data_IF_882446030244
#
_entry.id   IF_882446030244
#
_cell.length_a   1.000
_cell.length_b   1.000
_cell.length_c   1.000
_cell.angle_alpha   90.00
_cell.angle_beta   90.00
_cell.angle_gamma   90.00
#
_symmetry.space_group_name_H-M   'P 1'
#
loop_
_entity.id
_entity.type
_entity.pdbx_description
1 polymer ?
#
# COMPACT_ATOMS: atom_id res chain seq x y z
N UNK A 1 -2.12 -12.23 -2.75
CA UNK A 1 -2.13 -11.16 -1.49
C UNK A 1 -0.97 -11.46 -1.34
N UNK A 2 0.09 -10.30 -1.53
CA UNK A 2 1.56 -10.45 -0.72
C UNK A 2 0.96 -10.57 0.91
N UNK A 3 1.56 -10.89 1.87
CA UNK A 3 1.45 -10.87 2.87
C UNK A 3 1.66 -9.63 4.13
N UNK A 4 1.23 -8.84 3.56
CA UNK A 4 1.36 -7.64 4.16
C UNK A 4 1.00 -7.26 5.56
N UNK A 5 1.86 -6.77 6.27
CA UNK A 5 1.31 -6.38 8.17
C UNK A 5 0.23 -5.27 8.40
N UNK A 6 -0.38 -5.49 7.59
CA UNK A 6 -1.59 -3.92 7.46
C UNK A 6 -2.05 -4.20 9.25
N UNK A 7 -2.79 -5.59 9.12
CA UNK A 7 -3.70 -5.82 10.50
C UNK A 7 -2.73 -6.03 11.50
N UNK A 8 -1.21 -5.93 11.53
CA UNK A 8 -0.24 -6.22 12.63
C UNK A 8 0.04 -4.62 12.95
N UNK A 9 0.40 -4.10 11.87
CA UNK A 9 0.28 -2.59 12.17
C UNK A 9 -0.62 -1.86 12.99
N UNK A 10 -1.42 -1.85 12.69
CA UNK A 10 -3.25 -1.58 13.22
C UNK A 10 -3.36 -2.01 14.89
N UNK A 11 -3.21 -3.34 14.53
CA UNK A 11 -3.14 -3.93 16.45
C UNK A 11 -1.80 -3.05 17.11
N UNK A 12 -0.76 -3.28 16.69
CA UNK A 12 0.72 -2.51 17.25
C UNK A 12 0.00 -1.24 17.13
N UNK A 13 -0.78 0.05 16.81
CA UNK A 13 -0.34 1.07 16.65
C UNK A 13 -1.61 1.51 17.42
N UNK A 14 -2.75 0.40 17.57
CA UNK A 14 -3.40 0.78 18.94
C UNK A 14 -3.42 0.80 20.25
N UNK A 15 -2.01 -0.70 20.16
CA UNK A 15 -1.59 -0.96 21.77
C UNK A 15 -0.48 0.19 22.25
N UNK A 16 0.01 0.57 20.88
CA UNK A 16 0.89 1.67 21.32
C UNK A 16 -0.07 2.99 21.77
N UNK A 17 -0.79 3.36 21.69
CA UNK A 17 -2.57 4.49 22.20
C UNK A 17 -2.78 3.83 23.18
N UNK A 18 -3.15 3.26 23.49
CA UNK A 18 -3.52 2.23 24.59
C UNK A 18 -1.97 2.22 25.85
N UNK A 19 -1.11 2.25 25.32
CA UNK A 19 0.08 2.16 26.46
C UNK A 19 0.40 3.48 26.56
N UNK A 20 0.01 4.75 25.92
CA UNK A 20 0.34 5.61 25.91
C UNK A 20 -0.58 6.14 26.95
N UNK A 21 -1.24 6.10 26.99
CA UNK A 21 -3.16 6.53 27.91
C UNK A 21 -2.90 5.70 29.18
N UNK A 22 -2.35 4.72 29.33
CA UNK A 22 -1.99 4.15 30.35
C UNK A 22 -0.87 4.34 31.06
N UNK A 23 0.15 5.48 30.52
CA UNK A 23 1.44 5.45 30.95
C UNK A 23 2.71 4.20 31.22
N UNK A 24 2.13 3.40 30.66
CA UNK A 24 2.82 2.39 30.04
C UNK A 24 3.94 2.12 29.50
N UNK A 25 5.13 3.76 29.69
CA UNK A 25 6.22 4.13 28.67
C UNK A 25 7.52 2.63 28.44
N UNK A 26 7.60 2.37 29.43
CA UNK A 26 8.38 0.94 29.20
C UNK A 26 7.92 -0.06 28.09
N UNK A 27 6.64 -0.36 28.14
CA UNK A 27 5.79 -1.22 27.37
C UNK A 27 5.76 -0.52 25.80
N UNK A 28 5.82 1.06 26.08
CA UNK A 28 5.89 1.76 24.86
C UNK A 28 6.73 1.69 24.32
N UNK A 29 8.20 1.71 24.45
CA UNK A 29 9.25 1.79 23.80
C UNK A 29 9.51 0.41 23.15
N UNK A 30 8.81 -1.19 23.86
CA UNK A 30 8.90 -1.68 23.19
C UNK A 30 7.85 -2.41 21.55
N UNK A 31 6.30 -1.55 21.68
CA UNK A 31 5.73 -2.01 20.77
C UNK A 31 6.17 -0.29 20.04
N UNK A 32 6.47 0.41 20.45
CA UNK A 32 6.74 1.49 18.96
C UNK A 32 8.41 0.95 18.26
N UNK A 33 9.05 0.04 18.73
CA UNK A 33 10.07 -0.70 18.14
C UNK A 33 9.86 -1.49 17.31
N UNK A 34 8.75 -2.24 17.88
CA UNK A 34 7.92 -3.38 16.55
C UNK A 34 7.38 -2.76 15.79
N UNK A 35 7.32 -1.56 16.00
CA UNK A 35 6.16 -0.59 15.04
C UNK A 35 7.34 0.08 13.88
N UNK A 36 7.90 0.53 14.03
CA UNK A 36 9.20 0.79 13.61
C UNK A 36 10.09 -0.34 12.42
N UNK A 37 10.01 -1.19 13.10
CA UNK A 37 10.44 -2.88 12.42
C UNK A 37 9.49 -3.09 11.15
N UNK A 38 7.77 -3.11 12.03
CA UNK A 38 6.77 -3.71 11.17
C UNK A 38 6.92 -2.71 9.70
N UNK A 39 6.89 -1.46 9.98
CA UNK A 39 6.43 -0.22 9.04
C UNK A 39 6.65 0.78 9.42
N UNK A 40 7.75 1.57 8.25
CA UNK A 40 8.18 2.86 8.56
C UNK A 40 7.86 3.90 8.55
N UNK A 41 6.49 3.78 8.03
CA UNK A 41 5.51 5.22 8.82
C UNK A 41 4.64 4.95 9.89
N UNK A 42 5.09 4.24 10.49
CA UNK A 42 4.92 4.06 12.23
C UNK A 42 5.38 5.09 13.25
N UNK A 43 6.93 5.91 12.40
CA UNK A 43 7.03 7.06 12.93
C UNK A 43 6.07 8.22 12.99
N UNK A 44 5.00 8.20 11.93
CA UNK A 44 4.05 9.22 12.23
C UNK A 44 3.19 9.10 12.89
N UNK A 45 3.28 8.06 13.48
CA UNK A 45 2.36 7.55 14.90
C UNK A 45 3.17 7.92 16.20
N UNK A 46 4.65 7.52 15.98
CA UNK A 46 5.37 8.02 17.07
C UNK A 46 5.02 9.59 17.36
N UNK A 47 5.16 10.64 15.88
CA UNK A 47 5.30 11.82 16.00
C UNK A 47 3.77 12.16 16.81
N UNK A 48 2.67 11.35 16.70
CA UNK A 48 1.30 11.96 16.90
C UNK A 48 1.67 11.94 18.67
N UNK A 49 2.32 10.82 19.33
CA UNK A 49 2.49 10.68 20.48
C UNK A 49 2.87 11.70 20.89
N UNK A 50 4.21 12.10 20.34
CA UNK A 50 4.99 13.08 20.73
C UNK A 50 4.06 14.62 20.82
N UNK A 51 3.64 14.43 20.01
CA UNK A 51 2.26 16.35 19.78
C UNK A 51 1.39 16.28 21.15
N UNK A 52 0.98 15.20 21.59
CA UNK A 52 0.13 14.41 22.56
C UNK A 52 0.87 15.12 23.62
N UNK A 53 2.10 14.49 24.10
CA UNK A 53 2.96 14.79 25.28
C UNK A 53 3.19 15.50 25.59
N UNK A 54 3.69 16.71 24.34
CA UNK A 54 4.11 18.40 24.62
C UNK A 54 3.26 18.95 25.07
N UNK A 55 1.61 19.08 24.15
CA UNK A 55 0.24 19.61 24.45
C UNK A 55 -0.01 19.18 25.29
N UNK A 56 -0.42 18.04 25.32
CA UNK A 56 -1.32 17.83 26.81
C UNK A 56 -0.87 16.93 27.99
N UNK A 57 0.44 16.65 27.97
CA UNK A 57 0.86 15.62 28.97
C UNK A 57 2.16 15.78 29.47
N UNK A 58 2.38 17.03 29.62
CA UNK A 58 3.85 17.61 29.99
C UNK A 58 4.35 17.07 31.14
N UNK A 59 3.66 16.61 32.19
CA UNK A 59 4.16 16.25 33.56
C UNK A 59 4.70 14.29 33.10
N UNK A 60 4.32 14.12 32.29
CA UNK A 60 5.02 13.21 31.43
C UNK A 60 6.14 12.60 30.80
N UNK A 61 6.79 14.15 30.48
CA UNK A 61 7.95 14.11 29.33
C UNK A 61 9.32 13.62 29.76
N UNK A 62 9.36 13.46 31.25
CA UNK A 62 10.78 12.80 31.57
C UNK A 62 10.62 11.55 30.99
N UNK A 63 9.97 10.92 31.79
CA UNK A 63 9.11 9.26 31.44
C UNK A 63 9.23 9.31 29.76
N UNK A 64 8.47 9.77 29.17
CA UNK A 64 8.47 9.60 27.85
C UNK A 64 9.83 10.06 27.14
N UNK A 65 10.85 11.34 27.52
CA UNK A 65 12.06 11.27 27.19
C UNK A 65 12.87 9.58 27.47
N UNK A 66 12.99 8.88 28.55
CA UNK A 66 12.80 7.88 28.59
C UNK A 66 12.85 6.70 27.83
N UNK A 67 11.45 6.77 27.58
CA UNK A 67 11.15 5.94 26.42
C UNK A 67 11.36 5.95 24.71
N UNK A 68 12.32 7.85 24.89
CA UNK A 68 12.75 7.62 23.61
C UNK A 68 14.42 7.08 23.31
N UNK A 69 14.56 7.18 24.77
CA UNK A 69 16.27 6.46 24.34
C UNK A 69 16.08 5.56 24.76
N UNK A 70 15.25 4.52 24.98
CA UNK A 70 15.15 2.92 24.97
C UNK A 70 14.37 2.57 23.24
N UNK A 71 13.46 3.67 22.90
CA UNK A 71 13.16 2.91 21.70
C UNK A 71 14.36 3.51 20.66
N UNK A 72 15.67 4.22 20.95
CA UNK A 72 16.85 4.19 20.04
C UNK A 72 17.50 3.29 20.14
N UNK A 73 17.84 2.82 21.50
CA UNK A 73 18.62 1.61 21.90
C UNK A 73 18.11 0.60 20.85
N UNK A 74 16.82 0.03 20.75
CA UNK A 74 16.30 -0.51 20.36
C UNK A 74 16.07 -1.01 19.08
N UNK A 75 15.93 0.10 18.26
CA UNK A 75 16.21 0.91 16.90
C UNK A 75 17.83 0.91 16.41
N UNK A 76 18.38 0.85 17.09
CA UNK A 76 20.27 1.02 16.75
C UNK A 76 20.46 0.17 16.06
N UNK A 77 20.30 -1.62 15.83
CA UNK A 77 20.35 -2.30 14.84
C UNK A 77 20.03 -2.51 13.39
N UNK A 78 19.06 -1.42 13.47
CA UNK A 78 18.39 -1.06 12.27
C UNK A 78 18.28 0.08 11.42
N UNK A 79 19.63 0.73 11.94
CA UNK A 79 19.65 1.65 11.43
C UNK A 79 20.64 1.72 10.10
N UNK A 80 21.32 0.69 9.54
CA UNK A 80 22.11 0.68 8.45
C UNK A 80 20.97 0.21 7.61
N UNK A 81 19.79 -0.86 7.82
CA UNK A 81 18.94 -0.91 6.61
C UNK A 81 17.87 0.40 6.39
N UNK A 82 17.61 1.32 7.43
CA UNK A 82 16.70 2.13 7.17
C UNK A 82 17.76 3.25 6.45
N UNK A 83 18.89 3.39 6.59
CA UNK A 83 19.45 4.31 5.62
C UNK A 83 19.60 3.61 4.35
N UNK A 84 19.81 2.48 3.80
CA UNK A 84 19.78 1.59 2.22
C UNK A 84 17.75 1.54 1.82
N UNK A 85 16.81 1.77 2.90
CA UNK A 85 15.50 2.39 2.38
C UNK A 85 15.69 3.25 1.60
N UNK A 86 16.41 4.31 2.69
CA UNK A 86 16.05 5.88 2.76
C UNK A 86 16.74 6.32 1.07
N UNK A 87 18.06 5.10 0.89
CA UNK A 87 18.96 5.78 -0.28
C UNK A 87 17.65 5.19 -1.40
N UNK A 88 17.65 4.33 -1.50
CA UNK A 88 16.50 3.82 -2.46
C UNK A 88 15.97 4.43 -2.68
N UNK A 89 14.79 5.03 -1.85
CA UNK A 89 13.83 5.85 -1.94
C UNK A 89 14.02 7.46 -2.67
N UNK A 90 14.82 7.63 -2.16
CA UNK A 90 15.48 9.34 -2.80
C UNK A 90 15.98 9.22 -4.12
N UNK A 91 16.19 7.68 -4.79
CA UNK A 91 17.11 7.26 -5.67
C UNK A 91 16.36 6.85 -7.16
N UNK A 92 15.04 6.53 -6.46
CA UNK A 92 13.87 5.65 -7.11
C UNK A 92 14.16 5.68 -9.24
N UNK A 93 13.90 7.41 -9.17
CA UNK A 93 13.46 7.59 -10.53
C UNK A 93 15.54 7.42 -11.30
N UNK A 94 16.32 6.70 -10.47
CA UNK A 94 17.70 6.99 -11.79
C UNK A 94 17.41 5.20 -11.67
N UNK A 95 16.68 4.24 -11.57
CA UNK A 95 16.63 3.48 -11.93
C UNK A 95 14.95 3.06 -12.28
N UNK A 96 13.93 3.23 -12.02
CA UNK A 96 12.82 3.01 -12.79
C UNK A 96 11.97 4.76 -12.28
N UNK A 97 12.58 5.35 -13.60
CA UNK A 97 12.14 6.51 -14.46
C UNK A 97 10.60 6.52 -14.34
N UNK A 98 9.93 7.22 -14.06
CA UNK A 98 8.79 7.47 -13.63
C UNK A 98 7.99 6.96 -12.81
N UNK A 99 8.30 5.78 -11.35
CA UNK A 99 7.88 5.24 -11.05
C UNK A 99 7.08 6.27 -9.52
N UNK A 100 7.75 7.70 -9.12
CA UNK A 100 7.24 8.52 -8.60
C UNK A 100 6.26 8.84 -9.21
N UNK A 101 5.85 9.51 -10.23
CA UNK A 101 4.29 9.47 -10.62
C UNK A 101 3.28 8.33 -10.57
N UNK A 102 3.66 6.83 -10.49
CA UNK A 102 2.91 6.08 -10.21
C UNK A 102 2.25 6.05 -9.18
N UNK A 103 3.12 6.42 -8.01
CA UNK A 103 3.25 6.17 -6.27
C UNK A 103 2.22 7.33 -5.75
N UNK A 104 2.97 8.42 -6.39
CA UNK A 104 2.37 9.56 -5.65
C UNK A 104 1.88 10.76 -6.20
N UNK A 105 -0.22 10.97 -6.17
CA UNK A 105 -0.53 11.91 -5.99
C UNK A 105 -0.51 13.09 -5.84
N UNK A 106 -0.28 14.70 -6.16
CA UNK A 106 -0.19 15.97 -5.61
C UNK A 106 -0.91 15.97 -4.04
N UNK A 107 -0.39 15.94 -2.88
CA UNK A 107 -0.44 15.84 -1.62
C UNK A 107 -1.92 16.89 -1.14
N UNK A 108 -2.64 17.73 -2.09
CA UNK A 108 -3.49 18.50 -1.76
C UNK A 108 -4.87 17.72 -2.49
N UNK A 109 -4.35 16.78 -3.76
CA UNK A 109 -5.78 15.58 -3.60
C UNK A 109 -5.32 14.26 -2.72
N UNK A 110 -4.01 13.92 -2.23
CA UNK A 110 -4.44 13.34 -1.85
C UNK A 110 -5.24 13.35 -0.24
N UNK A 111 -5.02 14.28 0.13
CA UNK A 111 -5.64 14.24 1.45
C UNK A 111 -6.94 14.01 1.50
N UNK A 112 -8.21 14.41 0.56
CA UNK A 112 -9.36 13.99 0.34
C UNK A 112 -9.37 12.26 0.16
N UNK A 113 -8.55 12.25 -0.82
CA UNK A 113 -8.64 10.36 -1.22
C UNK A 113 -8.31 9.30 -0.18
N UNK A 114 -7.04 9.87 0.47
CA UNK A 114 -6.84 9.06 1.87
C UNK A 114 -7.86 9.11 2.59
N UNK A 115 -8.13 10.67 3.25
CA UNK A 115 -9.31 10.36 4.22
C UNK A 115 -10.90 9.62 3.58
N UNK A 116 -11.38 9.63 2.72
CA UNK A 116 -12.16 8.98 1.93
C UNK A 116 -12.20 7.62 1.89
N UNK A 117 -10.97 7.02 1.84
CA UNK A 117 -10.62 5.42 1.65
C UNK A 117 -10.63 4.96 3.25
N UNK A 118 -9.99 5.77 4.10
CA UNK A 118 -10.22 5.47 5.42
C UNK A 118 -11.57 5.45 5.89
N UNK A 119 -12.10 5.72 5.33
CA UNK A 119 -14.30 5.74 6.06
C UNK A 119 -15.01 4.65 5.01
N UNK A 120 -14.91 4.78 3.49
CA UNK A 120 -15.46 4.09 2.97
C UNK A 120 -14.61 2.75 1.74
N UNK A 121 -13.51 2.75 2.43
CA UNK A 121 -12.63 1.85 1.55
C UNK A 121 -12.71 2.20 0.07
N UNK A 122 -12.12 1.30 -1.15
CA UNK A 122 -11.56 1.26 -2.56
C UNK A 122 -13.06 1.11 -3.31
N UNK A 123 -13.17 2.00 -3.88
CA UNK A 123 -15.07 2.11 -4.11
C UNK A 123 -14.79 2.95 -5.88
N UNK A 124 -14.95 2.12 -6.75
CA UNK A 124 -14.88 3.42 -8.27
C UNK A 124 -16.53 2.90 -8.57
N UNK A 125 -17.61 3.98 -8.95
CA UNK A 125 -18.37 3.68 -9.75
C UNK A 125 -18.53 4.32 -10.94
N UNK A 126 -18.99 4.07 -11.82
CA UNK A 126 -18.94 4.00 -13.59
C UNK A 126 -19.27 5.13 -14.17
N UNK A 127 -20.22 5.57 -13.29
CA UNK A 127 -20.83 7.17 -13.56
C UNK A 127 -20.11 7.96 -12.22
N UNK A 128 -19.22 9.25 -13.33
CA UNK A 128 -18.48 9.84 -12.13
C UNK A 128 -19.44 11.07 -11.32
N UNK A 129 -20.70 11.42 -11.70
CA UNK A 129 -21.65 12.05 -10.87
C UNK A 129 -21.93 11.19 -9.59
N UNK A 130 -22.49 9.76 -9.94
CA UNK A 130 -22.81 9.20 -8.96
C UNK A 130 -21.68 9.37 -8.03
N UNK A 131 -20.57 9.12 -8.17
CA UNK A 131 -19.03 8.79 -7.28
C UNK A 131 -18.76 9.98 -6.79
N UNK A 132 -19.18 11.66 -7.40
CA UNK A 132 -18.95 12.51 -6.83
C UNK A 132 -20.07 12.73 -5.54
N UNK A 133 -21.16 12.10 -5.58
CA UNK A 133 -22.55 12.75 -4.98
C UNK A 133 -22.12 11.73 -4.02
N UNK A 134 -21.78 10.31 -3.96
CA UNK A 134 -21.37 9.14 -2.76
C UNK A 134 -20.04 9.92 -2.11
N UNK A 135 -19.03 10.75 -3.05
CA UNK A 135 -17.98 11.13 -2.06
C UNK A 135 -18.24 12.28 -1.47
N UNK A 136 -19.19 13.37 -1.81
CA UNK A 136 -19.89 14.23 -0.67
C UNK A 136 -20.73 13.80 0.27
N UNK A 137 -21.71 12.45 -0.11
CA UNK A 137 -22.03 12.14 1.54
C UNK A 137 -21.04 11.34 2.21
N UNK A 138 -19.96 10.60 1.77
CA UNK A 138 -19.08 10.21 2.89
C UNK A 138 -18.71 11.19 3.59
N UNK A 139 -18.33 12.40 3.10
CA UNK A 139 -17.64 13.34 4.08
C UNK A 139 -18.74 13.98 4.78
N UNK A 140 -19.77 14.54 3.96
CA UNK A 140 -20.59 15.40 4.78
C UNK A 140 -21.24 14.29 6.04
N UNK A 141 -21.92 13.13 6.17
CA UNK A 141 -21.89 12.16 7.13
C UNK A 141 -20.15 12.09 8.03
N UNK A 142 -19.46 11.93 7.56
CA UNK A 142 -18.17 12.10 8.61
C UNK A 142 -17.49 13.21 9.16
N UNK A 143 -17.65 14.38 8.70
CA UNK A 143 -17.22 15.56 9.35
C UNK A 143 -18.02 15.93 10.20
N UNK A 144 -19.78 16.12 9.56
CA UNK A 144 -20.97 15.88 10.87
C UNK A 144 -20.70 15.12 12.19
N UNK A 145 -20.31 14.04 11.67
CA UNK A 145 -19.95 12.99 12.89
C UNK A 145 -18.73 13.47 14.10
N UNK A 146 -17.93 14.20 13.24
CA UNK A 146 -16.74 14.79 14.05
C UNK A 146 -17.27 15.92 14.67
N UNK A 147 -18.01 17.05 14.14
CA UNK A 147 -18.79 17.76 14.70
C UNK A 147 -19.44 17.84 16.21
N UNK A 148 -20.25 16.98 16.11
CA UNK A 148 -20.95 16.65 17.21
C UNK A 148 -20.37 16.09 18.07
N UNK A 149 -18.92 15.22 18.37
CA UNK A 149 -18.47 14.60 19.10
C UNK A 149 -18.23 15.56 20.65
N UNK A 150 -18.90 15.04 21.19
CA UNK A 150 -18.37 15.21 22.92
C UNK A 150 -17.19 14.45 23.53
N UNK A 151 -16.67 13.97 23.30
CA UNK A 151 -15.10 13.25 23.35
C UNK A 151 -14.48 14.18 24.07
N UNK A 152 -13.21 14.56 25.34
CA UNK A 152 -11.90 15.06 25.35
C UNK A 152 -11.07 14.28 23.93
N UNK A 153 -11.06 15.36 23.07
CA UNK A 153 -11.21 15.10 21.61
C UNK A 153 -9.78 15.17 20.84
N UNK A 154 -9.27 16.06 21.80
CA UNK A 154 -7.27 16.16 21.49
C UNK A 154 -6.69 15.01 20.97
N UNK A 155 -6.75 14.02 21.81
CA UNK A 155 -6.09 12.73 21.95
C UNK A 155 -6.44 11.89 20.36
N UNK A 156 -7.68 11.98 20.10
CA UNK A 156 -7.91 11.37 19.14
C UNK A 156 -7.95 12.06 17.64
N UNK A 157 -7.96 13.21 17.69
CA UNK A 157 -7.61 14.31 16.64
C UNK A 157 -5.98 14.08 16.39
N UNK A 158 -5.33 14.18 17.27
CA UNK A 158 -3.79 13.63 17.38
C UNK A 158 -3.52 12.65 16.34
N UNK A 159 -3.86 11.60 17.41
CA UNK A 159 -4.19 10.21 16.46
C UNK A 159 -4.72 9.87 15.21
N UNK A 160 -5.71 10.76 14.73
CA UNK A 160 -5.98 10.77 13.29
C UNK A 160 -5.20 11.65 12.75
N UNK A 161 -5.20 12.80 12.66
CA UNK A 161 -4.83 14.00 11.74
C UNK A 161 -3.57 14.12 11.62
N UNK A 162 -2.52 14.21 12.74
CA UNK A 162 -1.14 14.35 12.99
C UNK A 162 -0.28 13.50 12.05
N UNK A 163 -0.94 11.79 11.83
CA UNK A 163 0.02 11.00 10.81
C UNK A 163 -0.87 11.32 9.70
N UNK A 164 -1.63 11.80 9.38
CA UNK A 164 -2.19 12.22 7.84
C UNK A 164 -1.13 13.40 7.66
N UNK A 165 -1.47 14.79 8.47
CA UNK A 165 -0.39 15.59 7.70
C UNK A 165 0.72 15.31 7.57
N UNK A 166 1.34 14.28 8.80
CA UNK A 166 2.98 14.59 8.46
C UNK A 166 3.50 13.60 7.42
N UNK A 167 2.49 12.32 6.69
CA UNK A 167 2.30 11.52 5.64
C UNK A 167 2.50 12.88 4.42
N UNK A 168 1.71 13.71 4.61
CA UNK A 168 1.21 14.42 3.35
C UNK A 168 2.07 15.35 3.58
N UNK A 169 2.89 16.06 4.68
CA UNK A 169 4.33 16.67 4.44
C UNK A 169 5.59 15.66 3.87
N UNK A 170 5.45 14.93 4.47
CA UNK A 170 6.43 14.29 3.99
C UNK A 170 6.77 13.48 2.86
N UNK A 171 5.62 13.03 1.97
CA UNK A 171 5.22 13.23 0.67
C UNK A 171 5.41 13.95 -0.60
N UNK A 172 5.74 15.58 0.07
CA UNK A 172 5.88 16.52 -0.42
C UNK A 172 7.56 16.37 -1.23
N UNK A 173 8.53 15.82 -0.40
CA UNK A 173 9.70 15.02 -0.87
C UNK A 173 10.26 13.72 -1.24
N UNK A 174 9.51 12.72 -0.51
CA UNK A 174 9.21 11.38 -0.70
C UNK A 174 8.41 10.50 -1.40
N UNK A 175 8.03 9.88 -2.23
CA UNK A 175 6.29 9.90 -3.43
C UNK A 175 5.73 8.84 -2.36
N UNK A 176 5.57 8.75 -1.58
CA UNK A 176 4.57 8.45 -0.71
C UNK A 176 3.45 8.83 0.27
N UNK A 177 1.97 8.86 -0.44
CA UNK A 177 0.84 9.23 0.19
C UNK A 177 -0.29 8.04 0.41
N UNK A 178 -0.05 6.96 0.20
CA UNK A 178 -0.74 6.03 -0.01
C UNK A 178 -1.74 5.59 1.17
N UNK A 179 -3.06 5.52 1.41
CA UNK A 179 -3.85 5.76 2.07
C UNK A 179 -3.55 4.43 3.13
N UNK A 180 -2.80 3.53 2.80
CA UNK A 180 -2.79 1.91 3.31
C UNK A 180 -1.54 2.35 4.89
N UNK A 181 -1.10 3.39 4.38
CA UNK A 181 0.15 3.92 5.26
C UNK A 181 -0.11 4.10 6.39
N UNK A 182 -0.93 4.49 6.78
CA UNK A 182 -1.98 5.13 7.70
C UNK A 182 -3.23 4.63 8.74
N UNK A 183 -2.83 2.80 8.23
CA UNK A 183 -3.73 2.48 8.67
C UNK A 183 -4.07 2.32 10.12
N UNK A 184 -3.18 2.64 10.87
CA UNK A 184 -3.53 2.34 12.44
C UNK A 184 -4.39 3.74 12.57
N UNK A 185 -4.49 4.87 11.96
CA UNK A 185 -5.23 5.99 12.42
C UNK A 185 -6.77 5.25 12.30
N UNK A 186 -7.33 4.04 12.17
CA UNK A 186 -8.97 3.87 11.94
C UNK A 186 -9.57 3.18 13.13
N UNK A 187 -8.48 2.99 14.10
CA UNK A 187 -8.66 2.87 15.70
C UNK A 187 -9.56 3.88 16.23
N UNK A 188 -8.89 4.92 16.32
CA UNK A 188 -9.03 6.79 16.38
C UNK A 188 -10.04 6.63 15.63
N UNK A 189 -9.88 6.55 14.67
CA UNK A 189 -11.61 7.26 14.11
C UNK A 189 -12.60 6.88 13.99
N UNK A 190 -12.79 5.22 14.49
CA UNK A 190 -13.63 4.78 14.43
C UNK A 190 -14.33 5.09 16.15
N UNK A 191 -13.37 5.26 16.72
CA UNK A 191 -13.72 5.85 18.48
C UNK A 191 -14.32 7.30 18.12
N UNK A 192 -14.23 7.85 17.23
CA UNK A 192 -14.71 9.26 17.33
C UNK A 192 -15.76 8.89 16.73
N UNK A 193 -15.93 8.14 15.52
CA UNK A 193 -17.44 8.13 14.69
C UNK A 193 -18.64 7.21 16.25
N UNK A 194 -17.84 6.61 16.80
CA UNK A 194 -18.69 5.76 18.10
C UNK A 194 -19.05 7.40 19.14
N UNK A 195 -18.81 8.22 19.51
CA UNK A 195 -19.01 9.54 20.04
C UNK A 195 -19.98 10.23 19.46
N UNK A 196 -20.46 10.05 17.75
CA UNK A 196 -21.46 10.46 17.25
C UNK A 196 -22.54 9.50 17.52
N UNK A 197 -22.31 8.63 17.68
CA UNK A 197 -23.23 7.12 17.51
C UNK A 197 -23.90 7.20 19.30
N UNK A 198 -23.24 7.41 19.78
CA UNK A 198 -23.50 7.50 21.78
C UNK A 198 -24.84 8.82 21.89
N UNK A 199 -24.60 10.38 20.77
CA UNK A 199 -25.53 10.95 20.71
C UNK A 199 -26.77 10.79 19.56
N UNK A 200 -26.56 10.84 18.62
CA UNK A 200 -27.72 10.30 17.80
C UNK A 200 -27.34 8.90 17.41
N UNK A 201 -27.96 7.69 18.32
CA UNK A 201 -27.59 6.55 17.55
C UNK A 201 -28.13 6.01 16.70
N UNK A 202 -29.30 6.05 16.42
CA UNK A 202 -29.83 5.67 15.26
C UNK A 202 -29.79 6.54 13.96
N UNK A 203 -29.21 7.53 13.53
CA UNK A 203 -29.13 8.69 12.69
C UNK A 203 -27.38 8.20 12.21
N UNK A 204 -26.72 8.35 13.36
CA UNK A 204 -25.22 7.93 12.62
C UNK A 204 -24.82 6.50 12.85
N UNK A 205 -25.19 5.71 13.50
CA UNK A 205 -24.88 4.42 13.16
C UNK A 205 -25.65 3.55 11.51
N UNK A 206 -26.83 4.29 11.36
CA UNK A 206 -27.03 4.38 9.79
C UNK A 206 -26.55 4.00 8.98
N UNK A 207 -26.17 5.62 9.39
CA UNK A 207 -25.47 5.94 7.95
C UNK A 207 -24.13 5.67 8.17
N UNK A 208 -23.34 5.36 9.10
CA UNK A 208 -21.97 5.24 9.12
C UNK A 208 -21.76 3.73 8.89
N UNK A 209 -23.13 2.61 8.75
CA UNK A 209 -22.99 1.44 8.40
C UNK A 209 -23.20 0.92 6.82
N UNK A 210 -24.11 2.24 6.43
CA UNK A 210 -24.74 2.16 5.26
C UNK A 210 -23.50 2.77 3.98
N UNK A 211 -22.58 3.17 4.77
CA UNK A 211 -21.05 3.96 4.17
C UNK A 211 -20.42 2.24 4.28
N UNK A 212 -20.09 1.60 5.15
CA UNK A 212 -18.93 0.56 5.20
C UNK A 212 -20.22 -0.83 4.61
N UNK A 213 -21.26 -0.97 4.48
CA UNK A 213 -21.80 -2.28 3.72
C UNK A 213 -21.68 -1.65 2.18
N UNK A 214 -21.69 -0.30 1.76
CA UNK A 214 -21.98 -0.26 0.40
C UNK A 214 -20.51 -0.46 -0.40
N UNK A 215 -19.43 0.12 1.00
CA UNK A 215 -17.73 0.00 0.49
C UNK A 215 -17.64 -1.61 0.52
N UNK A 216 -17.75 -2.38 1.55
CA UNK A 216 -17.44 -3.85 1.78
C UNK A 216 -18.21 -4.86 0.32
N UNK A 217 -19.99 -4.52 0.12
CA UNK A 217 -20.27 -4.90 -0.94
C UNK A 217 -19.74 -4.83 -2.02
N UNK A 218 -19.50 -3.26 -2.52
CA UNK A 218 -18.63 -3.19 -3.55
C UNK A 218 -17.42 -4.23 -3.88
N UNK A 219 -16.40 -3.98 -2.45
CA UNK A 219 -15.44 -4.89 -2.72
C UNK A 219 -15.50 -6.06 -3.22
N UNK A 220 -16.26 -6.79 -2.42
CA UNK A 220 -16.92 -8.00 -2.34
C UNK A 220 -17.32 -9.09 -3.86
N UNK A 221 -18.20 -7.83 -4.11
CA UNK A 221 -18.79 -8.02 -5.74
C UNK A 221 -17.73 -7.66 -7.08
N UNK A 222 -17.18 -7.08 -6.73
CA UNK A 222 -16.67 -6.43 -8.01
C UNK A 222 -14.97 -6.94 -8.62
N UNK A 223 -14.32 -7.93 -8.84
CA UNK A 223 -12.94 -8.20 -8.79
C UNK A 223 -11.69 -6.89 -9.32
N UNK A 224 -12.49 -5.64 -9.63
CA UNK A 224 -11.55 -4.55 -10.25
C UNK A 224 -11.08 -3.63 -8.86
N UNK A 225 -11.91 -3.65 -7.75
CA UNK A 225 -12.04 -3.26 -6.76
C UNK A 225 -10.85 -3.97 -5.84
N UNK A 226 -10.84 -5.36 -6.02
CA UNK A 226 -10.01 -6.27 -5.07
C UNK A 226 -8.51 -5.92 -5.74
N UNK A 227 -7.56 -6.67 -5.25
CA UNK A 227 -6.17 -6.47 -5.39
C UNK A 227 -6.04 -7.51 -6.52
N UNK A 228 -4.53 -7.43 -6.44
CA UNK A 228 -4.60 -7.81 -7.87
C UNK A 228 -4.70 -9.46 -8.38
N UNK A 229 -4.98 -10.28 -8.96
CA UNK A 229 -5.84 -11.77 -9.15
C UNK A 229 -4.34 -12.57 -9.35
N UNK A 230 -3.27 -12.07 -8.27
CA UNK A 230 -1.89 -13.02 -8.68
C UNK A 230 -2.31 -14.27 -8.45
N UNK A 231 -3.26 -14.80 -7.65
CA UNK A 231 -3.71 -16.70 -7.27
C UNK A 231 -4.36 -17.26 -8.87
N UNK A 232 -4.87 -16.21 -9.29
CA UNK A 232 -5.86 -16.84 -10.50
C UNK A 232 -4.89 -16.98 -11.87
N UNK A 233 -3.94 -15.60 -11.91
CA UNK A 233 -2.82 -15.37 -13.26
C UNK A 233 -1.96 -17.02 -12.67
N UNK A 234 -1.55 -17.45 -11.78
CA UNK A 234 -0.34 -18.15 -11.24
C UNK A 234 -1.14 -19.57 -11.95
N UNK A 235 -2.44 -19.82 -10.89
CA UNK A 235 -3.25 -21.19 -10.95
C UNK A 235 -3.46 -21.67 -12.68
N UNK A 236 -3.55 -20.29 -13.56
CA UNK A 236 -3.72 -20.56 -14.74
C UNK A 236 -2.27 -20.86 -15.45
N UNK A 237 -1.43 -20.47 -15.33
CA UNK A 237 0.08 -20.23 -15.56
C UNK A 237 0.33 -21.65 -15.31
N UNK A 238 0.14 -22.37 -14.32
CA UNK A 238 0.28 -23.40 -13.39
C UNK A 238 -0.21 -24.99 -14.59
N UNK A 239 -1.33 -24.60 -15.28
CA UNK A 239 -2.14 -25.58 -16.03
C UNK A 239 -1.93 -25.52 -17.40
N UNK A 240 -0.67 -24.83 -17.81
CA UNK A 240 -0.37 -24.44 -19.25
C UNK A 240 0.71 -24.99 -19.55
N UNK A 241 1.17 -25.78 -20.63
CA UNK A 241 2.19 -26.17 -21.32
C UNK A 241 3.07 -24.97 -22.01
N UNK A 242 4.46 -25.21 -21.34
CA UNK A 242 5.33 -24.01 -21.39
C UNK A 242 5.59 -22.68 -20.34
N UNK A 243 6.51 -22.05 -20.70
CA UNK A 243 7.03 -21.42 -19.78
C UNK A 243 6.70 -20.23 -19.53
N UNK A 244 7.05 -19.54 -18.85
CA UNK A 244 6.70 -17.93 -18.37
C UNK A 244 7.72 -16.97 -18.80
N UNK A 245 7.88 -16.09 -18.79
CA UNK A 245 8.56 -14.50 -19.05
C UNK A 245 7.81 -13.45 -18.15
N UNK A 246 8.90 -13.23 -18.31
CA UNK A 246 8.65 -11.47 -17.30
C UNK A 246 9.25 -10.73 -17.60
N UNK A 247 8.73 -9.39 -17.76
CA UNK A 247 9.34 -8.27 -17.91
C UNK A 247 10.00 -7.91 -16.79
N UNK A 248 10.88 -8.14 -15.80
CA UNK A 248 11.21 -7.65 -14.80
C UNK A 248 13.04 -8.76 -14.87
N UNK A 249 14.11 -8.43 -13.59
CA UNK A 249 15.14 -8.98 -13.22
C UNK A 249 15.04 -9.94 -12.58
N UNK A 250 13.77 -10.19 -11.85
CA UNK A 250 13.60 -11.52 -11.03
C UNK A 250 11.68 -11.85 -11.33
N UNK A 251 12.01 -12.94 -11.01
CA UNK A 251 10.28 -14.05 -10.66
C UNK A 251 9.91 -12.79 -9.58
N UNK A 252 8.49 -12.19 -10.06
CA UNK A 252 7.55 -11.11 -8.96
C UNK A 252 7.27 -12.07 -7.77
N UNK A 253 7.21 -11.21 -6.22
CA UNK A 253 6.77 -11.70 -5.08
C UNK A 253 5.76 -12.97 -5.04
N UNK A 254 4.56 -12.77 -5.80
CA UNK A 254 3.95 -13.63 -6.18
C UNK A 254 4.08 -15.24 -6.52
N UNK A 255 4.55 -14.83 -7.14
CA UNK A 255 5.21 -16.31 -7.68
C UNK A 255 5.86 -17.18 -6.51
N UNK A 256 6.51 -16.23 -5.55
CA UNK A 256 7.53 -16.99 -4.44
C UNK A 256 6.54 -17.88 -3.49
N UNK A 257 5.17 -17.10 -3.40
CA UNK A 257 4.55 -17.23 -2.47
C UNK A 257 3.12 -18.47 -3.02
N UNK A 258 2.88 -18.31 -4.01
CA UNK A 258 1.61 -19.42 -4.82
C UNK A 258 1.91 -20.36 -5.45
N UNK A 259 3.50 -20.29 -6.62
CA UNK A 259 4.29 -20.94 -6.47
C UNK A 259 5.89 -21.57 -6.82
N UNK A 260 6.09 -21.22 -5.60
CA UNK A 260 7.59 -21.47 -5.57
C UNK A 260 8.50 -22.02 -6.83
N UNK A 261 8.10 -23.22 -6.94
CA UNK A 261 8.92 -23.74 -8.07
C UNK A 261 8.35 -24.22 -9.58
N UNK A 262 7.45 -23.05 -9.93
CA UNK A 262 6.86 -22.74 -11.18
C UNK A 262 8.18 -22.02 -11.52
N UNK A 263 8.47 -22.69 -12.93
CA UNK A 263 9.80 -21.61 -13.91
C UNK A 263 9.65 -20.61 -14.35
N UNK A 264 9.82 -19.37 -14.28
CA UNK A 264 9.84 -17.80 -14.09
C UNK A 264 10.83 -17.77 -15.40
N UNK A 265 11.24 -16.81 -16.30
CA UNK A 265 12.32 -16.45 -16.94
C UNK A 265 12.48 -14.87 -17.14
N UNK A 266 12.82 -14.44 -16.34
CA UNK A 266 13.52 -13.02 -16.34
C UNK A 266 14.09 -12.42 -17.68
N UNK A 267 13.12 -11.66 -18.16
CA UNK A 267 13.46 -11.00 -19.77
C UNK A 267 14.39 -9.71 -19.33
N UNK A 268 14.72 -9.06 -18.59
CA UNK A 268 15.06 -7.59 -18.34
C UNK A 268 15.76 -7.81 -17.10
N UNK A 269 17.66 -7.76 -17.30
CA UNK A 269 17.73 -7.71 -16.60
C UNK A 269 18.58 -6.45 -16.11
N UNK A 270 18.68 -5.27 -16.76
CA UNK A 270 18.43 -4.01 -16.52
C UNK A 270 17.56 -3.01 -16.53
N UNK A 271 17.39 -1.82 -16.14
CA UNK A 271 16.12 -0.91 -16.10
C UNK A 271 16.62 0.46 -16.58
N UNK A 272 16.08 0.71 -17.58
CA UNK A 272 15.21 0.49 -18.39
C UNK A 272 15.61 -0.88 -19.14
N UNK A 273 14.49 -1.69 -19.71
CA UNK A 273 15.52 -2.86 -21.04
C UNK A 273 16.15 -1.97 -21.41
N UNK A 274 17.38 -3.13 -22.13
CA UNK A 274 18.11 -2.65 -23.21
C UNK A 274 18.29 -4.20 -24.25
N UNK A 275 18.02 -3.74 -25.40
CA UNK A 275 18.05 -4.31 -26.77
C UNK A 275 18.67 -5.78 -26.56
N UNK A 276 20.02 -5.53 -26.68
CA UNK A 276 21.00 -6.23 -26.31
C UNK A 276 20.89 -7.61 -25.23
N UNK A 277 20.58 -6.93 -24.10
CA UNK A 277 20.36 -7.58 -22.90
C UNK A 277 19.86 -8.31 -22.85
N UNK A 278 18.33 -8.11 -23.49
CA UNK A 278 17.01 -8.46 -23.58
C UNK A 278 17.50 -9.92 -24.70
N UNK A 279 18.10 -9.68 -25.82
CA UNK A 279 18.51 -10.78 -26.66
C UNK A 279 19.25 -11.78 -26.33
N UNK A 280 20.21 -11.26 -25.22
CA UNK A 280 21.65 -12.20 -24.40
C UNK A 280 20.50 -13.06 -23.44
N UNK A 281 19.86 -12.66 -22.67
CA UNK A 281 18.58 -12.79 -21.72
C UNK A 281 17.94 -14.46 -22.29
N UNK A 282 16.90 -13.73 -23.65
CA UNK A 282 16.28 -14.78 -24.06
C UNK A 282 16.95 -15.78 -25.19
N UNK A 283 17.91 -15.54 -25.95
CA UNK A 283 19.19 -16.88 -26.92
C UNK A 283 19.69 -17.47 -25.73
N UNK A 284 20.37 -17.12 -24.51
CA UNK A 284 20.46 -18.14 -23.81
C UNK A 284 20.23 -19.31 -22.87
N UNK A 285 18.40 -19.08 -23.44
CA UNK A 285 17.53 -20.31 -22.81
C UNK A 285 16.88 -20.79 -24.35
N UNK A 286 17.16 -22.32 -24.05
CA UNK A 286 15.70 -22.81 -24.95
C UNK A 286 14.57 -22.43 -24.16
N UNK A 287 13.84 -22.00 -25.07
CA UNK A 287 12.92 -21.58 -25.37
C UNK A 287 11.46 -22.69 -25.83
N UNK A 288 10.64 -23.41 -24.95
CA UNK A 288 9.76 -24.00 -25.72
C UNK A 288 9.18 -23.37 -27.08
N UNK A 289 8.54 -24.12 -27.49
CA UNK A 289 7.32 -24.15 -28.82
C UNK A 289 5.98 -23.09 -28.25
N UNK A 290 5.89 -23.08 -27.26
CA UNK A 290 4.98 -22.43 -26.48
C UNK A 290 5.44 -21.60 -24.91
N UNK A 291 5.26 -20.18 -25.15
CA UNK A 291 5.41 -19.19 -24.11
C UNK A 291 4.66 -18.11 -23.51
N UNK A 292 4.55 -17.91 -22.67
CA UNK A 292 3.37 -16.53 -21.98
C UNK A 292 4.36 -15.39 -21.39
N UNK A 293 4.02 -14.29 -21.84
CA UNK A 293 5.07 -12.83 -21.54
C UNK A 293 4.01 -12.00 -20.26
N UNK A 294 4.04 -12.12 -19.40
CA UNK A 294 3.42 -11.14 -18.63
C UNK A 294 3.80 -9.49 -18.33
N UNK A 295 2.56 -8.80 -18.95
CA UNK A 295 2.36 -7.47 -18.81
C UNK A 295 2.94 -6.77 -17.41
N UNK A 296 2.95 -7.07 -16.23
CA UNK A 296 3.11 -6.62 -15.26
C UNK A 296 4.46 -5.31 -15.30
N UNK A 297 3.69 -4.59 -14.72
CA UNK A 297 5.12 -3.00 -14.52
C UNK A 297 5.59 -3.00 -15.75
N UNK A 298 5.54 -3.47 -17.43
CA UNK A 298 6.38 -3.17 -18.56
C UNK A 298 6.40 -1.64 -18.83
N UNK A 299 5.22 -0.68 -18.44
CA UNK A 299 5.88 0.78 -19.13
C UNK A 299 6.88 1.44 -17.77
N UNK A 300 7.27 0.61 -16.86
CA UNK A 300 8.73 0.57 -16.19
C UNK A 300 9.92 0.14 -16.39
N UNK A 301 9.78 -1.00 -17.19
CA UNK A 301 10.76 -2.10 -17.14
C UNK A 301 11.46 -2.23 -18.43
N UNK A 302 10.29 -1.95 -19.50
CA UNK A 302 10.14 -2.40 -21.03
C UNK A 302 9.20 -1.35 -21.62
N UNK A 303 9.58 0.24 -21.52
CA UNK A 303 8.58 0.94 -22.10
C UNK A 303 8.33 0.82 -23.33
N UNK A 304 9.63 0.58 -23.90
CA UNK A 304 9.93 0.24 -25.46
C UNK A 304 9.46 -0.94 -26.24
N UNK A 305 8.83 -2.05 -25.22
CA UNK A 305 8.28 -2.87 -25.54
C UNK A 305 9.52 -3.81 -26.26
N UNK A 306 10.40 -3.97 -25.63
CA UNK A 306 12.15 -4.58 -26.74
C UNK A 306 11.59 -6.48 -26.13
N UNK A 307 11.53 -6.89 -25.17
CA UNK A 307 11.19 -7.88 -25.00
C UNK A 307 9.76 -8.65 -25.83
N UNK A 308 8.96 -8.29 -26.62
CA UNK A 308 7.67 -8.48 -27.12
C UNK A 308 8.45 -8.65 -28.93
N UNK A 309 10.00 -7.37 -29.57
CA UNK A 309 10.38 -7.45 -30.74
C UNK A 309 11.04 -8.59 -30.37
N UNK A 310 11.81 -8.68 -29.81
CA UNK A 310 13.18 -10.17 -29.35
C UNK A 310 12.53 -11.13 -30.01
N UNK A 311 11.38 -11.32 -28.67
CA UNK A 311 10.13 -12.21 -28.81
C UNK A 311 9.69 -12.93 -30.38
N UNK A 312 9.32 -11.57 -30.86
CA UNK A 312 8.78 -11.62 -32.48
C UNK A 312 10.07 -12.25 -33.32
N UNK A 313 11.07 -11.28 -33.13
CA UNK A 313 12.63 -11.67 -33.91
C UNK A 313 13.05 -12.86 -33.81
N UNK A 314 12.54 -13.61 -32.86
CA UNK A 314 12.76 -15.35 -32.39
C UNK A 314 11.92 -16.25 -32.59
N UNK A 315 10.56 -15.78 -34.03
CA UNK A 315 10.17 -16.29 -34.64
C UNK A 315 8.70 -16.71 -33.98
N UNK A 316 8.33 -16.66 -32.81
CA UNK A 316 7.31 -16.85 -32.18
C UNK A 316 6.08 -15.53 -32.53
N UNK A 317 4.87 -16.33 -32.68
CA UNK A 317 3.38 -14.99 -33.23
C UNK A 317 2.66 -14.89 -31.92
N UNK A 318 1.91 -13.73 -31.49
CA UNK A 318 0.88 -14.13 -30.00
C UNK A 318 -0.22 -14.28 -31.29
N UNK A 319 -0.84 -15.66 -30.39
CA UNK A 319 -1.82 -16.34 -30.70
C UNK A 319 -2.75 -15.70 -29.77
N UNK A 320 -2.99 -15.42 -28.45
CA UNK A 320 -3.64 -15.16 -27.52
C UNK A 320 -3.47 -14.48 -26.62
N UNK A 321 -4.48 -13.40 -26.12
CA UNK A 321 -4.41 -13.08 -24.84
C UNK A 321 -5.38 -13.45 -23.88
N UNK A 322 -4.53 -13.11 -22.04
CA UNK A 322 -5.43 -13.74 -20.74
C UNK A 322 -5.63 -12.42 -20.26
N UNK A 323 -6.97 -11.59 -19.65
CA UNK A 323 -7.02 -10.63 -18.61
C UNK A 323 -6.80 -10.75 -17.37
N UNK A 324 -6.24 -10.53 -15.97
CA UNK A 324 -6.08 -10.64 -14.98
C UNK A 324 -6.23 -9.37 -13.95
N UNK A 325 -7.38 -9.34 -13.28
CA UNK A 325 -8.01 -7.96 -13.13
C UNK A 325 -6.24 -7.73 -12.07
N UNK A 326 -5.73 -6.40 -12.23
CA UNK A 326 -4.81 -6.14 -11.33
C UNK A 326 -3.32 -6.31 -11.69
N UNK A 327 -3.47 -7.52 -12.72
CA UNK A 327 -2.00 -8.77 -12.53
C UNK A 327 -1.67 -8.00 -14.29
N UNK A 328 -3.01 -7.60 -15.25
CA UNK A 328 -2.76 -6.95 -16.25
C UNK A 328 -2.66 -8.31 -17.23
N UNK A 329 -2.62 -8.12 -18.64
CA UNK A 329 -2.48 -9.29 -19.49
C UNK A 329 -1.26 -10.29 -19.69
N UNK A 330 -1.77 -11.46 -19.42
CA UNK A 330 -0.54 -12.45 -20.50
C UNK A 330 -0.55 -12.95 -21.56
N UNK A 331 0.42 -12.82 -22.04
CA UNK A 331 0.44 -12.80 -23.76
C UNK A 331 0.80 -14.37 -24.15
N UNK A 332 -0.12 -14.99 -24.99
CA UNK A 332 0.19 -16.81 -25.25
C UNK A 332 1.01 -16.01 -26.75
N UNK A 333 2.48 -16.65 -26.79
CA UNK A 333 3.27 -17.03 -27.72
C UNK A 333 3.40 -18.01 -28.05
N UNK A 334 3.07 -18.55 -29.77
CA UNK A 334 3.65 -19.74 -30.40
C UNK A 334 4.76 -19.93 -31.31
N UNK A 335 5.65 -21.15 -31.44
CA UNK A 335 6.62 -21.17 -32.44
C UNK A 335 6.27 -21.68 -33.80
N UNK A 336 6.23 -20.93 -34.98
CA UNK A 336 5.33 -21.07 -36.06
C UNK A 336 6.78 -21.92 -37.01
#
# INVERSE_FOLDING_TARGET
>A
QEFRMYSLLALLGTLAMYLLVSRRYLWLSIVNALLLYTHYSSIFLILAQTVYVILYARRDLKLFTIHYLLLTIYYIPWLPQFARQLGSGLNIDNYLPGWRQVLSISPVKAFPVIFFKLVAGRISFISKYLYGLYITFVFAVTFTALAVTRIKKHLLFIWVFVPIFSLLFTSLVLPQNQPFRVIFVLPGLIILFASACFRYPKLFLTLILYIFLVGDIAYFTRPRLQREQWRQAIGFLSGQPGITLVKFSDKFAPFYWYSPDYRVIPAVSVYPARKAAVTDSLSAQSLPSQIFLLQYLTELTDPDLLVDSVIKELGYRQTRIYNFEGVGFIYQYKRI
#
